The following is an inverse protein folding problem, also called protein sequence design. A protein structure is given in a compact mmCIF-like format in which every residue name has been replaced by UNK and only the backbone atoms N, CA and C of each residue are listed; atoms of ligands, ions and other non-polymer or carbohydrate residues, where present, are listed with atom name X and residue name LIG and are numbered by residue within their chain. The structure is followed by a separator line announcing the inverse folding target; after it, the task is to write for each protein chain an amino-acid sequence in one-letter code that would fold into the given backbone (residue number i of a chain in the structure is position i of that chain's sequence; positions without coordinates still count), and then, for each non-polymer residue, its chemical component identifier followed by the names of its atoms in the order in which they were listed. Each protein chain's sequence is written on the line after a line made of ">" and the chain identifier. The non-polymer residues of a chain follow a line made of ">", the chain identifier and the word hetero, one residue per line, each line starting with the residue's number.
data_IF_206430141748
#
_entry.id   IF_206430141748
#
_cell.length_a   1.000
_cell.length_b   1.000
_cell.length_c   1.000
_cell.angle_alpha   90.00
_cell.angle_beta   90.00
_cell.angle_gamma   90.00
#
_symmetry.space_group_name_H-M   'P 1'
#
loop_
_entity.id
_entity.type
_entity.pdbx_description
1 polymer ?
#
# COMPACT_ATOMS: atom_id res chain seq x y z
N UNK A 1 -23.96 -17.83 -11.68
CA UNK A 1 -23.03 -18.25 -12.51
C UNK A 1 -22.14 -16.83 -13.78
N UNK A 2 -21.27 -16.70 -13.94
CA UNK A 2 -20.86 -15.42 -14.24
C UNK A 2 -20.09 -16.29 -15.99
N UNK A 3 -20.53 -15.33 -17.09
CA UNK A 3 -20.35 -15.83 -18.60
C UNK A 3 -19.16 -16.61 -18.70
N UNK A 4 -18.12 -16.31 -18.09
CA UNK A 4 -16.69 -16.52 -18.26
C UNK A 4 -16.35 -18.12 -17.86
N UNK A 5 -17.42 -18.05 -16.56
CA UNK A 5 -17.57 -19.52 -15.67
C UNK A 5 -18.24 -20.49 -16.83
N UNK A 6 -19.27 -19.56 -17.37
CA UNK A 6 -19.91 -20.71 -18.35
C UNK A 6 -19.83 -21.16 -19.27
N UNK A 7 -18.54 -20.71 -20.19
CA UNK A 7 -17.75 -20.35 -21.41
C UNK A 7 -16.64 -21.99 -21.20
N UNK A 8 -16.07 -21.98 -19.83
CA UNK A 8 -15.10 -22.84 -18.95
C UNK A 8 -15.84 -23.94 -19.28
N UNK A 9 -16.92 -23.92 -18.38
CA UNK A 9 -17.27 -24.95 -18.39
C UNK A 9 -17.98 -26.56 -19.00
N UNK A 10 -17.32 -25.81 -20.65
CA UNK A 10 -17.44 -26.10 -21.93
C UNK A 10 -16.50 -26.66 -22.10
N UNK A 11 -15.31 -26.78 -21.54
CA UNK A 11 -13.79 -27.62 -21.57
C UNK A 11 -13.25 -27.82 -22.92
N UNK A 12 -13.52 -26.99 -23.41
CA UNK A 12 -12.81 -26.48 -25.15
C UNK A 12 -11.30 -26.49 -24.97
N UNK A 13 -11.00 -27.02 -25.87
CA UNK A 13 -9.08 -27.39 -25.87
C UNK A 13 -8.69 -26.14 -26.00
N UNK A 14 -7.63 -25.82 -25.75
CA UNK A 14 -6.98 -24.38 -25.69
C UNK A 14 -6.42 -24.43 -27.13
N UNK A 15 -6.00 -25.30 -27.85
CA UNK A 15 -5.20 -25.72 -29.02
C UNK A 15 -6.46 -26.18 -29.97
N UNK A 16 -8.02 -26.32 -29.75
CA UNK A 16 -8.81 -26.84 -30.90
C UNK A 16 -9.11 -26.24 -32.10
N UNK A 17 -8.58 -24.92 -32.23
CA UNK A 17 -8.23 -23.79 -33.47
C UNK A 17 -7.03 -23.73 -33.59
N UNK A 18 -5.87 -24.52 -33.13
CA UNK A 18 -5.04 -24.18 -33.34
C UNK A 18 -3.68 -24.33 -35.05
N UNK A 19 -4.70 -24.86 -35.96
CA UNK A 19 -4.53 -25.68 -37.26
C UNK A 19 -5.11 -24.57 -37.94
N UNK A 20 -5.69 -23.85 -37.24
CA UNK A 20 -7.03 -23.31 -38.39
C UNK A 20 -6.96 -21.60 -38.01
N UNK A 21 -6.70 -20.48 -39.23
CA UNK A 21 -6.36 -19.05 -39.62
C UNK A 21 -7.46 -18.25 -38.76
N UNK A 22 -6.77 -17.38 -37.75
CA UNK A 22 -7.36 -16.80 -36.43
C UNK A 22 -8.70 -15.91 -37.59
N UNK A 23 -8.70 -15.41 -38.38
CA UNK A 23 -9.58 -14.68 -39.77
C UNK A 23 -10.41 -15.44 -39.88
N UNK A 24 -10.60 -16.83 -40.30
CA UNK A 24 -11.84 -18.15 -40.25
C UNK A 24 -12.48 -18.22 -38.90
N UNK A 25 -11.36 -18.43 -37.81
CA UNK A 25 -11.94 -18.84 -36.78
C UNK A 25 -13.29 -17.18 -36.29
N UNK A 26 -12.62 -16.14 -36.34
CA UNK A 26 -13.70 -15.34 -36.21
C UNK A 26 -14.72 -14.80 -37.28
N UNK A 27 -14.65 -15.17 -38.73
CA UNK A 27 -15.70 -15.57 -39.60
C UNK A 27 -16.57 -16.16 -39.24
N UNK A 28 -15.96 -17.45 -38.24
CA UNK A 28 -17.22 -18.65 -37.96
C UNK A 28 -17.86 -18.17 -36.66
N UNK A 29 -17.41 -17.40 -35.54
CA UNK A 29 -17.43 -16.67 -34.20
C UNK A 29 -19.07 -15.73 -34.92
N UNK A 30 -17.73 -14.95 -35.76
CA UNK A 30 -19.51 -13.79 -36.08
C UNK A 30 -20.73 -14.44 -36.67
N UNK A 31 -20.16 -15.09 -37.77
CA UNK A 31 -21.61 -16.50 -38.22
C UNK A 31 -22.58 -16.53 -37.03
N UNK A 32 -21.60 -17.17 -36.23
CA UNK A 32 -22.47 -18.09 -35.02
C UNK A 32 -23.49 -16.62 -34.45
N UNK A 33 -22.43 -15.71 -33.67
CA UNK A 33 -23.28 -14.62 -32.94
C UNK A 33 -24.67 -13.94 -33.76
N UNK A 34 -24.68 -13.96 -35.10
CA UNK A 34 -25.83 -13.14 -35.77
C UNK A 34 -26.69 -14.28 -35.92
N UNK A 35 -26.34 -15.57 -35.78
CA UNK A 35 -27.49 -17.09 -36.07
C UNK A 35 -28.57 -17.01 -35.50
N UNK A 36 -29.51 -17.03 -35.33
CA UNK A 36 -30.71 -17.13 -34.16
C UNK A 36 -31.03 -18.56 -33.71
N UNK A 37 -30.91 -18.61 -32.83
CA UNK A 37 -30.77 -20.35 -31.99
C UNK A 37 -32.08 -21.36 -32.46
N UNK A 38 -32.50 -20.74 -33.07
CA UNK A 38 -33.77 -22.01 -34.08
C UNK A 38 -33.05 -22.42 -35.40
N UNK A 39 -32.19 -21.32 -35.95
CA UNK A 39 -31.49 -21.86 -37.08
C UNK A 39 -30.15 -22.64 -37.08
N UNK A 40 -29.92 -22.82 -35.68
CA UNK A 40 -28.37 -23.31 -35.38
C UNK A 40 -28.95 -24.76 -35.09
N UNK A 41 -29.90 -24.43 -34.14
CA UNK A 41 -30.80 -26.27 -33.90
C UNK A 41 -30.77 -26.74 -35.30
N UNK A 42 -31.38 -26.44 -35.89
CA UNK A 42 -31.82 -26.74 -37.23
C UNK A 42 -30.70 -27.61 -38.40
N UNK A 43 -29.12 -26.93 -38.33
CA UNK A 43 -28.37 -27.03 -38.81
C UNK A 43 -27.35 -28.60 -38.31
N UNK A 44 -27.28 -29.51 -39.28
CA UNK A 44 -26.60 -30.50 -39.15
C UNK A 44 -25.63 -30.56 -37.87
N UNK A 45 -25.19 -31.61 -37.51
CA UNK A 45 -24.31 -31.30 -36.10
C UNK A 45 -22.72 -30.81 -36.34
N UNK A 46 -22.40 -31.53 -36.68
CA UNK A 46 -21.00 -30.91 -37.14
C UNK A 46 -20.92 -29.40 -37.36
N UNK A 47 -21.91 -28.91 -38.30
CA UNK A 47 -21.83 -27.37 -38.86
C UNK A 47 -21.54 -27.23 -36.98
N UNK A 48 -23.16 -26.94 -36.32
CA UNK A 48 -23.48 -26.31 -35.46
C UNK A 48 -22.33 -26.69 -34.61
N UNK A 49 -21.81 -27.47 -33.91
CA UNK A 49 -20.96 -27.82 -33.17
C UNK A 49 -19.31 -26.67 -33.22
N UNK A 50 -19.08 -27.17 -34.63
CA UNK A 50 -17.82 -26.23 -35.09
C UNK A 50 -18.31 -24.34 -34.79
N UNK A 51 -19.46 -23.52 -35.38
CA UNK A 51 -19.71 -22.45 -34.84
C UNK A 51 -19.93 -21.98 -33.49
N UNK A 52 -20.60 -22.89 -32.88
CA UNK A 52 -20.90 -23.03 -30.98
C UNK A 52 -19.50 -22.74 -30.54
N UNK A 53 -18.65 -23.57 -31.17
CA UNK A 53 -17.56 -24.17 -30.42
C UNK A 53 -16.23 -22.72 -30.62
N UNK A 54 -16.02 -22.10 -32.09
CA UNK A 54 -15.82 -20.89 -32.36
C UNK A 54 -16.19 -19.66 -31.61
N UNK A 55 -17.61 -19.83 -31.29
CA UNK A 55 -18.43 -18.36 -30.89
C UNK A 55 -17.80 -18.98 -29.02
N UNK A 56 -17.22 -19.79 -28.71
CA UNK A 56 -17.08 -19.97 -27.30
C UNK A 56 -15.49 -20.02 -27.11
N UNK A 57 -14.87 -20.34 -27.83
CA UNK A 57 -13.61 -20.10 -28.22
C UNK A 57 -12.72 -18.68 -27.82
N UNK A 58 -13.55 -18.33 -28.77
CA UNK A 58 -13.24 -15.90 -28.87
C UNK A 58 -13.72 -15.47 -27.79
N UNK A 59 -15.16 -15.82 -27.53
CA UNK A 59 -15.95 -15.27 -26.37
C UNK A 59 -15.09 -15.24 -25.21
N UNK A 60 -14.53 -16.59 -25.01
CA UNK A 60 -13.47 -16.89 -23.61
C UNK A 60 -11.71 -16.07 -23.47
N UNK A 61 -11.28 -15.76 -24.83
CA UNK A 61 -9.93 -14.99 -24.35
C UNK A 61 -10.61 -13.80 -24.86
N UNK A 62 -11.47 -13.18 -25.67
CA UNK A 62 -12.10 -11.35 -25.31
C UNK A 62 -12.80 -10.97 -24.14
N UNK A 63 -13.38 -12.27 -23.08
CA UNK A 63 -13.29 -12.15 -21.68
C UNK A 63 -12.08 -12.02 -21.05
N UNK A 64 -11.07 -12.73 -21.39
CA UNK A 64 -10.26 -13.33 -20.35
C UNK A 64 -9.70 -11.77 -20.25
N UNK A 65 -9.16 -11.17 -21.98
CA UNK A 65 -7.93 -10.41 -21.95
C UNK A 65 -9.10 -8.97 -21.60
N UNK A 66 -10.20 -8.24 -21.36
CA UNK A 66 -11.13 -7.38 -20.93
C UNK A 66 -10.80 -7.43 -19.49
N UNK A 67 -10.52 -8.68 -18.75
CA UNK A 67 -10.03 -9.12 -17.61
C UNK A 67 -8.98 -8.55 -17.25
N UNK A 68 -7.70 -8.75 -17.45
CA UNK A 68 -6.42 -8.38 -17.89
C UNK A 68 -6.64 -6.98 -18.05
N UNK A 69 -6.89 -6.00 -19.02
CA UNK A 69 -6.87 -4.95 -18.95
C UNK A 69 -7.58 -3.98 -17.59
N UNK A 70 -8.46 -4.92 -17.71
CA UNK A 70 -8.98 -3.77 -16.25
C UNK A 70 -8.45 -4.71 -14.68
N UNK A 71 -7.16 -5.30 -14.80
CA UNK A 71 -6.42 -5.73 -13.83
C UNK A 71 -5.22 -4.11 -14.13
N UNK A 72 -4.57 -4.60 -15.25
CA UNK A 72 -3.38 -3.38 -14.91
C UNK A 72 -3.86 -1.82 -15.11
N UNK A 73 -5.19 -1.54 -15.69
CA UNK A 73 -6.14 0.02 -15.05
C UNK A 73 -6.28 -0.23 -13.60
N UNK A 74 -6.62 -1.49 -13.01
CA UNK A 74 -6.55 -1.33 -11.39
C UNK A 74 -4.91 -0.90 -10.80
N UNK A 75 -4.29 -1.75 -11.04
CA UNK A 75 -2.98 -1.76 -10.85
C UNK A 75 -2.14 -0.78 -10.76
N UNK A 76 -2.22 0.04 -12.35
CA UNK A 76 -1.90 1.75 -12.98
C UNK A 76 -2.41 2.38 -11.22
N UNK A 77 -3.92 2.68 -11.26
CA UNK A 77 -4.66 3.52 -10.20
C UNK A 77 -3.97 3.36 -9.02
N UNK A 78 -3.90 2.13 -8.65
CA UNK A 78 -3.04 1.98 -7.11
C UNK A 78 -2.31 2.42 -7.12
N UNK A 79 -0.95 2.48 -7.79
CA UNK A 79 0.64 3.39 -7.89
C UNK A 79 0.39 4.57 -8.37
N UNK A 80 -0.17 5.07 -8.39
CA UNK A 80 -0.23 6.66 -9.20
C UNK A 80 -1.42 7.60 -8.12
N UNK A 81 -1.94 6.24 -7.22
CA UNK A 81 -2.74 7.28 -6.11
C UNK A 81 -1.71 7.00 -4.71
N UNK A 82 -0.77 5.83 -4.93
CA UNK A 82 0.48 6.02 -3.35
C UNK A 82 1.12 7.10 -3.68
N UNK A 83 2.00 7.37 -5.41
CA UNK A 83 2.93 8.22 -5.65
C UNK A 83 2.10 9.52 -5.07
N UNK A 84 0.84 10.20 -5.57
CA UNK A 84 0.22 11.23 -4.81
C UNK A 84 0.05 11.36 -3.51
N UNK A 85 -0.27 10.37 -2.81
CA UNK A 85 -0.18 10.32 -1.23
C UNK A 85 1.03 11.15 -0.52
N UNK A 86 1.79 10.13 -0.92
CA UNK A 86 3.45 10.50 -0.88
C UNK A 86 4.06 11.98 -0.88
N UNK A 87 3.44 12.36 -2.03
CA UNK A 87 3.92 13.43 -2.60
C UNK A 87 3.17 14.26 -2.02
N UNK A 88 1.91 14.75 -1.65
CA UNK A 88 0.99 15.42 -0.81
C UNK A 88 1.81 15.38 1.09
N UNK A 89 2.29 14.44 1.02
CA UNK A 89 2.73 14.09 2.69
C UNK A 89 4.06 14.92 2.29
N UNK A 90 4.71 14.68 1.91
CA UNK A 90 6.24 15.21 1.43
C UNK A 90 5.68 16.87 1.28
N UNK A 91 4.75 17.25 0.72
CA UNK A 91 4.54 19.28 0.28
C UNK A 91 4.31 19.84 1.84
N UNK A 92 3.09 18.62 2.36
CA UNK A 92 2.50 19.15 3.52
C UNK A 92 3.55 19.58 4.29
N UNK A 93 4.75 18.64 4.67
CA UNK A 93 5.60 18.40 5.89
C UNK A 93 6.57 20.02 5.11
N UNK A 94 7.14 19.71 4.41
CA UNK A 94 8.05 21.35 3.48
C UNK A 94 7.06 22.04 3.57
N UNK A 95 5.95 22.85 3.45
CA UNK A 95 5.26 24.29 3.89
C UNK A 95 4.99 24.18 5.21
N UNK A 96 5.10 23.04 6.10
CA UNK A 96 5.58 23.01 7.59
C UNK A 96 6.62 23.86 7.56
N UNK A 97 7.79 23.20 7.56
CA UNK A 97 8.68 23.37 7.94
C UNK A 97 9.27 25.07 7.53
N UNK A 98 8.79 25.47 6.25
CA UNK A 98 8.96 26.64 5.55
C UNK A 98 8.48 27.74 6.22
N UNK A 99 7.03 27.41 6.84
CA UNK A 99 6.31 28.53 7.70
C UNK A 99 7.09 28.32 9.27
N UNK A 100 7.36 27.36 9.92
CA UNK A 100 8.29 27.68 10.91
C UNK A 100 9.37 28.45 10.89
N UNK A 101 10.03 28.28 9.74
CA UNK A 101 11.63 29.22 9.42
C UNK A 101 11.55 30.53 9.27
N UNK A 102 9.95 30.90 8.46
CA UNK A 102 9.67 31.79 8.21
C UNK A 102 9.22 32.76 9.28
N UNK A 103 8.93 31.84 10.44
CA UNK A 103 7.94 33.11 11.60
C UNK A 103 9.48 32.78 12.78
N UNK A 104 10.67 31.94 12.82
CA UNK A 104 11.67 32.52 13.19
C UNK A 104 12.27 33.66 12.99
N UNK A 105 12.65 33.61 11.34
CA UNK A 105 13.31 34.62 10.87
C UNK A 105 12.69 36.04 11.11
N UNK A 106 11.17 36.32 11.53
CA UNK A 106 10.24 37.46 11.74
C UNK A 106 10.45 37.59 12.89
N UNK A 107 10.38 36.87 14.13
CA UNK A 107 11.10 37.13 15.47
C UNK A 107 12.55 37.54 15.93
N UNK A 108 13.46 37.12 14.55
CA UNK A 108 14.76 37.28 15.01
C UNK A 108 15.15 38.71 14.42
N UNK A 109 14.28 39.50 13.04
CA UNK A 109 13.91 40.59 12.74
C UNK A 109 13.61 41.31 13.84
N UNK A 110 12.66 40.67 14.27
CA UNK A 110 11.59 42.14 15.33
C UNK A 110 12.89 42.30 16.83
N UNK A 111 13.42 41.63 17.26
CA UNK A 111 13.66 41.58 18.17
C UNK A 111 15.31 42.27 18.15
N UNK A 112 16.14 42.05 16.94
CA UNK A 112 17.15 43.16 16.54
C UNK A 112 16.38 44.35 16.25
N UNK A 113 15.72 44.50 15.42
CA UNK A 113 15.27 45.83 15.64
C UNK A 113 14.54 46.83 16.67
N UNK A 114 14.16 46.17 17.54
CA UNK A 114 13.80 46.77 19.07
C UNK A 114 14.42 45.77 20.18
N UNK A 115 15.26 46.00 20.26
CA UNK A 115 16.27 44.78 20.98
C UNK A 115 15.71 44.90 22.87
N UNK A 116 15.75 46.24 23.01
CA UNK A 116 14.57 46.93 24.37
C UNK A 116 13.17 46.68 24.22
N UNK A 117 12.45 46.28 23.97
CA UNK A 117 11.12 46.18 23.94
C UNK A 117 10.63 45.21 24.78
N UNK A 118 9.51 45.09 24.96
CA UNK A 118 9.20 44.40 25.59
C UNK A 118 8.25 42.73 24.62
N UNK A 119 8.54 41.66 24.73
CA UNK A 119 8.14 40.21 24.03
C UNK A 119 6.08 40.80 23.33
N UNK A 120 5.93 41.26 24.41
CA UNK A 120 3.95 41.43 24.04
C UNK A 120 4.31 42.88 23.34
N UNK A 121 4.92 43.57 22.89
CA UNK A 121 5.33 44.77 22.28
C UNK A 121 5.63 44.91 20.90
N UNK A 122 6.57 43.48 21.34
CA UNK A 122 7.61 43.50 19.58
C UNK A 122 7.41 41.96 19.31
N UNK A 123 7.68 41.05 20.07
CA UNK A 123 7.51 39.71 19.06
C UNK A 123 5.66 39.18 18.93
N UNK A 124 5.20 39.60 20.24
CA UNK A 124 3.20 38.90 20.24
C UNK A 124 2.78 39.66 18.73
N UNK A 125 3.04 40.63 18.26
CA UNK A 125 2.52 41.25 16.95
C UNK A 125 2.42 40.10 15.98
N UNK A 126 4.41 39.64 15.56
CA UNK A 126 4.71 39.53 14.26
C UNK A 126 4.32 37.85 13.96
N UNK A 127 3.92 37.22 15.40
CA UNK A 127 3.60 35.68 15.33
C UNK A 127 2.16 35.56 15.43
N UNK A 128 1.72 36.23 14.87
CA UNK A 128 0.26 36.44 15.13
C UNK A 128 -0.55 36.39 16.59
N UNK A 129 0.23 36.80 17.55
CA UNK A 129 -0.26 36.93 18.69
C UNK A 129 0.11 36.06 20.15
N UNK A 130 -0.29 36.40 21.18
CA UNK A 130 0.34 36.09 22.76
C UNK A 130 0.03 33.64 22.24
N UNK A 131 -0.87 33.90 22.09
CA UNK A 131 -2.13 32.38 22.18
C UNK A 131 -0.91 31.77 21.60
N UNK A 132 -0.65 32.25 19.71
CA UNK A 132 0.20 31.54 19.08
C UNK A 132 1.75 31.09 19.32
N UNK A 133 1.89 32.30 19.92
CA UNK A 133 3.53 32.01 20.44
C UNK A 133 3.62 30.77 21.76
N UNK A 134 2.61 31.06 22.63
CA UNK A 134 2.48 29.67 23.85
C UNK A 134 2.26 28.83 23.31
N UNK A 135 1.29 28.35 21.95
CA UNK A 135 1.40 27.44 21.29
C UNK A 135 2.61 26.84 20.42
N UNK A 136 3.32 27.64 20.34
CA UNK A 136 4.89 26.96 20.05
C UNK A 136 5.83 26.69 20.71
N UNK A 137 5.92 27.67 22.14
CA UNK A 137 6.49 27.13 22.53
C UNK A 137 6.27 25.36 23.78
N UNK A 138 5.07 25.63 23.80
CA UNK A 138 4.45 23.84 24.02
C UNK A 138 5.19 22.69 22.85
N UNK A 139 4.87 23.36 21.91
CA UNK A 139 5.32 22.41 20.27
C UNK A 139 7.22 21.78 21.10
N UNK A 140 7.36 22.87 21.11
CA UNK A 140 8.90 22.76 20.74
C UNK A 140 9.47 21.94 22.29
N UNK A 141 8.63 21.88 23.46
CA UNK A 141 8.82 21.64 24.79
C UNK A 141 8.32 20.33 24.36
N UNK A 142 7.75 19.54 23.70
CA UNK A 142 6.97 18.38 23.40
C UNK A 142 7.80 17.49 22.69
N UNK A 143 9.14 18.57 21.80
CA UNK A 143 9.24 17.63 20.77
C UNK A 143 10.93 17.60 21.50
N UNK A 144 10.99 18.44 22.58
CA UNK A 144 12.80 18.01 22.91
C UNK A 144 12.14 17.16 23.76
N UNK A 145 11.25 16.61 24.67
CA UNK A 145 11.08 15.59 25.39
C UNK A 145 10.84 14.33 25.00
N UNK A 146 10.44 14.94 23.36
CA UNK A 146 10.66 13.23 22.73
C UNK A 146 11.52 12.75 22.29
N UNK A 147 12.51 13.82 21.40
CA UNK A 147 14.01 13.73 21.25
C UNK A 147 14.55 13.07 22.43
N UNK A 148 14.81 13.61 23.84
CA UNK A 148 15.21 13.06 25.22
C UNK A 148 15.30 11.75 24.91
N UNK A 149 13.53 11.68 24.72
CA UNK A 149 12.89 9.64 25.27
C UNK A 149 13.50 8.93 24.26
N UNK A 150 13.75 9.68 22.66
CA UNK A 150 14.54 8.68 21.84
C UNK A 150 15.87 8.58 21.99
N UNK A 151 16.59 9.55 22.27
CA UNK A 151 17.91 9.39 22.48
C UNK A 151 18.10 8.63 23.64
N UNK A 152 17.73 8.47 24.82
CA UNK A 152 17.39 7.59 25.67
C UNK A 152 17.26 6.07 25.59
N UNK A 153 16.06 6.01 24.81
CA UNK A 153 15.47 4.48 24.28
C UNK A 153 17.22 4.06 23.21
N UNK A 154 17.66 4.83 22.32
CA UNK A 154 18.69 4.01 21.88
C UNK A 154 19.84 3.87 22.70
N UNK A 155 20.45 4.82 23.37
CA UNK A 155 21.02 4.59 24.50
C UNK A 155 21.26 3.10 25.40
N UNK A 156 20.18 2.91 25.88
CA UNK A 156 19.69 1.67 26.63
C UNK A 156 19.77 0.26 25.71
N UNK A 157 19.18 0.40 24.45
CA UNK A 157 19.50 -0.71 23.82
C UNK A 157 20.70 -0.52 23.18
N UNK A 158 21.87 -0.33 23.30
CA UNK A 158 23.61 0.20 23.00
C UNK A 158 23.81 -0.63 24.12
N UNK A 159 23.30 -0.65 25.89
CA UNK A 159 23.77 -1.19 26.48
C UNK A 159 23.79 -2.34 26.96
N UNK A 160 22.57 -2.65 26.81
CA UNK A 160 21.39 -4.17 27.15
C UNK A 160 22.01 -5.30 26.18
N UNK A 161 22.84 -5.12 25.41
CA UNK A 161 23.84 -6.66 25.16
C UNK A 161 24.53 -6.77 25.63
N UNK A 162 25.43 -6.66 26.80
CA UNK A 162 26.40 -7.04 27.29
C UNK A 162 25.99 -8.08 28.79
N UNK A 163 25.11 -7.82 29.05
CA UNK A 163 25.23 -8.67 30.71
C UNK A 163 24.54 -9.95 30.50
N UNK A 164 24.52 -10.82 29.51
CA UNK A 164 23.95 -11.91 29.12
C UNK A 164 25.03 -13.14 29.14
N UNK A 165 26.23 -12.76 29.16
CA UNK A 165 27.43 -13.88 28.86
C UNK A 165 28.42 -14.51 30.13
N UNK A 166 27.09 -14.45 31.26
CA UNK A 166 28.30 -15.01 32.35
C UNK A 166 27.71 -15.41 33.61
N UNK A 167 27.09 -16.07 34.07
CA UNK A 167 26.42 -17.02 35.09
C UNK A 167 25.80 -17.94 35.19
N UNK A 168 25.97 -18.86 34.23
CA UNK A 168 25.01 -20.10 34.40
C UNK A 168 25.98 -20.99 34.57
N UNK A 169 26.40 -21.60 35.35
CA UNK A 169 26.60 -23.03 35.86
C UNK A 169 26.56 -23.24 37.14
N UNK A 170 25.38 -23.59 37.71
CA UNK A 170 25.41 -23.69 39.01
C UNK A 170 24.42 -25.71 38.41
N UNK A 171 25.43 -26.78 39.24
CA UNK A 171 24.76 -27.37 39.53
C UNK A 171 24.21 -28.48 39.10
N UNK A 172 24.49 -29.92 39.25
CA UNK A 172 23.96 -31.34 38.88
C UNK A 172 24.44 -32.38 39.58
N UNK A 173 23.71 -32.70 40.29
CA UNK A 173 23.50 -34.55 40.46
C UNK A 173 24.28 -34.71 42.16
N UNK A 174 23.69 -35.66 43.01
CA UNK A 174 23.79 -36.14 44.07
C UNK A 174 23.32 -36.78 45.47
N UNK A 175 22.29 -37.03 45.00
CA UNK A 175 21.05 -37.97 45.91
C UNK A 175 21.61 -38.00 47.47
N UNK A 176 20.29 -38.75 48.07
CA UNK A 176 20.59 -38.84 49.61
C UNK A 176 20.62 -40.14 49.88
N UNK A 177 21.41 -40.55 50.89
CA UNK A 177 20.93 -41.95 51.38
C UNK A 177 21.18 -41.14 53.20
N UNK A 178 20.17 -41.91 54.03
CA UNK A 178 20.11 -41.89 55.15
C UNK A 178 20.80 -42.73 56.08
N UNK A 179 21.26 -42.96 57.53
CA UNK A 179 20.23 -43.51 58.20
C UNK A 179 20.32 -42.83 59.77
N UNK A 180 19.77 -43.41 60.43
CA UNK A 180 19.37 -43.44 61.99
C UNK A 180 18.36 -42.20 62.89
N UNK A 181 17.75 -42.57 63.58
CA UNK A 181 16.94 -43.46 64.62
C UNK A 181 15.76 -43.05 65.35
N UNK A 182 14.98 -44.09 65.42
CA UNK A 182 13.76 -44.08 66.50
C UNK A 182 12.47 -44.07 66.10
#
# INVERSE_FOLDING_TARGET
>A
MNKLQRVRRLELPADLFADVSEKLVEAWRARASKEYPANLERMKPPRRLTLLAALCHVRQTEITDSLVDLFIQLVLKINTRAERKVDKELDADVKKIRGKEGMLLRVAEAALSEPSGTVRRVICPVVGGEKTLKALAAEAAANEARYKARVRTVLRSSYSGVDTGGLAYSTVAGSPRSPTGW
#
